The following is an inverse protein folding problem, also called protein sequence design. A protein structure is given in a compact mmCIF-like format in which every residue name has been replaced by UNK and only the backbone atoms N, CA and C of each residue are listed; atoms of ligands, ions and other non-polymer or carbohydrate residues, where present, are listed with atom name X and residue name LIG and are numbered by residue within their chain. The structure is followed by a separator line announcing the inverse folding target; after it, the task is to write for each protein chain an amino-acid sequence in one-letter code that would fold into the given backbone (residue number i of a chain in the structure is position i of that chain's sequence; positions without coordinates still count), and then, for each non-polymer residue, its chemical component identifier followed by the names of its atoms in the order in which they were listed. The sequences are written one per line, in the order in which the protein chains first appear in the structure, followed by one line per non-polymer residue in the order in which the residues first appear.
data_IF_134916696806
#
_entry.id   IF_134916696806
#
_cell.length_a   1.000
_cell.length_b   1.000
_cell.length_c   1.000
_cell.angle_alpha   90.00
_cell.angle_beta   90.00
_cell.angle_gamma   90.00
#
_symmetry.space_group_name_H-M   'P 1'
#
loop_
_entity.id
_entity.type
_entity.pdbx_description
1 polymer ?
#
# COMPACT_ATOMS: atom_id res chain seq x y z
N UNK A 1 -23.87 -20.28 -50.93
CA UNK A 1 -23.94 -18.72 -50.75
C UNK A 1 -24.79 -18.22 -49.56
N UNK A 2 -24.41 -18.12 -48.14
CA UNK A 2 -25.17 -17.39 -47.40
C UNK A 2 -26.23 -16.19 -47.60
N UNK A 3 -27.39 -16.44 -47.56
CA UNK A 3 -27.79 -15.15 -48.19
C UNK A 3 -27.80 -14.10 -46.87
N UNK A 4 -28.24 -12.40 -47.51
CA UNK A 4 -27.81 -11.11 -46.71
C UNK A 4 -28.48 -11.52 -45.12
N UNK A 5 -29.52 -12.10 -45.34
CA UNK A 5 -29.86 -12.39 -43.64
C UNK A 5 -29.33 -13.75 -42.79
N UNK A 6 -28.08 -14.59 -43.65
CA UNK A 6 -27.59 -15.15 -42.98
C UNK A 6 -26.22 -14.80 -42.54
N UNK A 7 -25.72 -13.54 -43.43
CA UNK A 7 -24.37 -12.39 -42.92
C UNK A 7 -24.92 -11.37 -41.58
N UNK A 8 -26.22 -11.10 -41.08
CA UNK A 8 -26.40 -10.27 -40.31
C UNK A 8 -26.55 -11.23 -39.17
N UNK A 9 -26.81 -12.71 -39.32
CA UNK A 9 -26.72 -13.46 -37.84
C UNK A 9 -25.20 -13.87 -37.77
N UNK A 10 -24.98 -13.74 -38.69
CA UNK A 10 -23.20 -14.39 -37.89
C UNK A 10 -22.43 -13.24 -37.65
N UNK A 11 -22.59 -11.59 -37.99
CA UNK A 11 -22.24 -10.94 -37.54
C UNK A 11 -22.81 -10.74 -36.21
N UNK A 12 -23.77 -10.78 -35.94
CA UNK A 12 -24.55 -10.56 -34.62
C UNK A 12 -24.10 -11.50 -33.43
N UNK A 13 -23.59 -12.32 -34.17
CA UNK A 13 -22.45 -13.85 -33.27
C UNK A 13 -21.90 -13.75 -32.75
N UNK A 14 -21.12 -13.13 -33.64
CA UNK A 14 -19.55 -12.54 -33.88
C UNK A 14 -19.51 -11.18 -32.81
N UNK A 15 -20.83 -10.78 -32.96
CA UNK A 15 -20.43 -9.24 -31.89
C UNK A 15 -20.96 -9.63 -30.69
N UNK A 16 -21.70 -10.67 -30.03
CA UNK A 16 -22.05 -10.93 -29.10
C UNK A 16 -20.72 -11.71 -28.30
N UNK A 17 -20.22 -12.72 -29.41
CA UNK A 17 -18.95 -13.38 -28.54
C UNK A 17 -17.71 -12.29 -28.52
N UNK A 18 -17.80 -11.16 -28.95
CA UNK A 18 -16.58 -10.30 -28.52
C UNK A 18 -17.21 -9.43 -27.47
N UNK A 19 -18.57 -9.09 -27.02
CA UNK A 19 -18.55 -8.29 -26.53
C UNK A 19 -18.53 -8.99 -24.42
N UNK A 20 -19.01 -10.47 -24.71
CA UNK A 20 -18.65 -11.90 -23.72
C UNK A 20 -17.28 -11.89 -23.60
N UNK A 21 -15.95 -11.49 -23.89
CA UNK A 21 -14.88 -11.61 -23.70
C UNK A 21 -14.69 -9.78 -23.52
N UNK A 22 -15.10 -8.63 -23.37
CA UNK A 22 -14.85 -7.65 -23.15
C UNK A 22 -14.92 -6.83 -21.37
N UNK A 23 -15.86 -8.07 -20.88
CA UNK A 23 -16.53 -7.69 -19.67
C UNK A 23 -15.19 -8.91 -18.25
N UNK A 24 -14.19 -8.97 -18.69
CA UNK A 24 -12.67 -9.15 -17.92
C UNK A 24 -12.52 -8.22 -17.14
N UNK A 25 -13.05 -7.35 -16.24
CA UNK A 25 -12.57 -6.97 -14.95
C UNK A 25 -12.08 -7.15 -14.48
N UNK A 26 -10.24 -8.00 -14.59
CA UNK A 26 -9.51 -8.55 -13.62
C UNK A 26 -9.00 -7.43 -12.72
N UNK A 27 -10.48 -7.96 -11.43
CA UNK A 27 -10.01 -7.35 -10.41
C UNK A 27 -8.47 -8.03 -9.99
N UNK A 28 -7.85 -6.82 -9.29
CA UNK A 28 -6.52 -6.80 -8.85
C UNK A 28 -6.67 -7.85 -7.50
N UNK A 29 -5.61 -9.51 -7.78
CA UNK A 29 -5.39 -10.42 -6.79
C UNK A 29 -5.91 -10.00 -5.44
N UNK A 30 -6.82 -10.37 -4.07
CA UNK A 30 -6.78 -9.76 -3.11
C UNK A 30 -5.67 -9.78 -2.69
N UNK A 31 -5.23 -8.66 -1.80
CA UNK A 31 -3.61 -8.46 -1.19
C UNK A 31 -4.09 -9.49 0.00
N UNK A 32 -2.76 -10.17 -0.15
CA UNK A 32 -2.82 -11.40 1.33
C UNK A 32 -3.02 -11.06 3.00
N UNK A 33 -4.00 -11.80 2.84
CA UNK A 33 -4.44 -11.46 4.60
C UNK A 33 -2.56 -11.70 5.58
N UNK A 34 -2.74 -11.82 6.95
CA UNK A 34 -1.31 -12.01 8.09
C UNK A 34 -1.92 -13.60 7.74
N UNK A 35 -2.86 -13.43 8.03
CA UNK A 35 -3.57 -15.10 8.45
C UNK A 35 -3.02 -15.97 7.46
N UNK A 36 -3.08 -15.61 6.30
CA UNK A 36 -3.24 -16.71 5.07
C UNK A 36 -1.50 -16.83 4.98
N UNK A 37 -0.91 -16.29 5.43
CA UNK A 37 0.90 -16.25 5.00
C UNK A 37 1.38 -16.56 6.35
N UNK A 38 1.17 -16.51 7.90
CA UNK A 38 1.41 -16.97 9.10
C UNK A 38 1.29 -18.40 9.25
N UNK A 39 -0.03 -18.66 8.63
CA UNK A 39 -1.57 -19.96 9.20
C UNK A 39 -1.91 -19.85 10.70
N UNK A 40 -1.64 -18.70 11.11
CA UNK A 40 -2.77 -18.57 12.60
C UNK A 40 -2.65 -16.44 12.34
N UNK A 41 -3.57 -16.44 13.09
CA UNK A 41 -4.29 -14.70 13.45
C UNK A 41 -3.07 -14.16 13.97
N UNK A 42 -3.13 -13.14 13.42
CA UNK A 42 -2.12 -11.92 14.48
C UNK A 42 -2.62 -11.88 15.43
N UNK A 43 -1.69 -11.99 16.91
CA UNK A 43 -1.49 -11.80 17.93
C UNK A 43 -2.37 -12.85 18.82
N UNK A 44 -2.35 -14.03 17.79
CA UNK A 44 -2.81 -15.15 18.58
C UNK A 44 -2.11 -15.78 19.87
N UNK A 45 -2.76 -16.26 20.66
CA UNK A 45 -1.83 -17.08 22.10
C UNK A 45 -1.34 -17.89 21.80
N UNK A 46 0.16 -17.54 22.54
CA UNK A 46 1.23 -18.70 22.14
C UNK A 46 2.03 -18.62 20.69
N UNK A 47 1.47 -17.42 20.13
CA UNK A 47 2.23 -17.53 18.84
C UNK A 47 2.72 -15.88 18.92
N UNK A 48 4.54 -16.02 18.36
CA UNK A 48 5.41 -15.10 18.33
C UNK A 48 5.56 -14.78 16.75
N UNK A 49 5.34 -13.62 16.08
CA UNK A 49 5.79 -13.54 14.76
C UNK A 49 7.37 -13.30 14.50
N UNK A 50 8.14 -14.28 13.57
CA UNK A 50 9.43 -14.13 13.67
C UNK A 50 9.91 -12.70 12.75
N UNK A 51 10.70 -11.88 12.92
CA UNK A 51 11.30 -10.60 12.14
C UNK A 51 11.35 -10.84 10.57
N UNK A 52 11.89 -12.00 10.34
CA UNK A 52 11.67 -12.72 9.02
C UNK A 52 10.29 -12.77 7.84
N UNK A 53 9.57 -13.10 8.87
CA UNK A 53 7.78 -13.41 8.35
C UNK A 53 7.15 -12.27 8.57
N UNK A 54 7.72 -10.93 9.66
CA UNK A 54 7.08 -9.70 9.61
C UNK A 54 7.46 -9.15 8.47
N UNK A 55 9.03 -9.08 7.90
CA UNK A 55 9.74 -8.54 6.58
C UNK A 55 9.08 -8.90 5.39
N UNK A 56 8.79 -10.55 4.91
CA UNK A 56 8.46 -11.41 4.11
C UNK A 56 7.03 -10.76 3.84
N UNK A 57 6.28 -10.65 5.41
CA UNK A 57 4.85 -10.05 4.86
C UNK A 57 4.68 -8.57 4.60
N UNK A 58 5.46 -7.92 4.93
CA UNK A 58 5.44 -6.69 4.38
C UNK A 58 6.05 -6.34 2.66
N UNK A 59 6.38 -7.33 2.19
CA UNK A 59 7.39 -7.13 0.96
C UNK A 59 6.08 -7.95 0.38
N UNK A 60 5.57 -9.05 0.44
CA UNK A 60 3.93 -9.87 0.33
C UNK A 60 2.65 -8.50 -0.28
N UNK A 61 2.56 -7.56 0.96
CA UNK A 61 2.01 -6.04 0.67
C UNK A 61 2.47 -5.46 -0.27
N UNK A 62 3.67 -5.05 -0.62
CA UNK A 62 4.23 -4.40 -1.95
C UNK A 62 4.15 -4.83 -3.15
N UNK A 63 4.03 -5.89 -3.21
CA UNK A 63 4.15 -6.90 -4.24
C UNK A 63 2.82 -6.84 -4.91
N UNK A 64 1.94 -6.97 -4.11
CA UNK A 64 0.11 -7.13 -4.23
C UNK A 64 -0.51 -5.87 -4.57
N UNK A 65 0.38 -4.80 -4.04
CA UNK A 65 -0.74 -3.65 -3.64
C UNK A 65 0.09 -1.97 -4.35
N UNK A 66 -0.37 -1.89 -5.33
CA UNK A 66 0.21 -0.36 -5.71
C UNK A 66 0.50 0.82 -4.69
N UNK A 67 -0.81 0.38 -3.76
CA UNK A 67 -0.20 1.53 -2.14
C UNK A 67 0.67 1.89 -1.34
N UNK A 68 1.41 0.21 -1.55
CA UNK A 68 2.62 -0.26 -0.80
C UNK A 68 3.94 0.09 -1.17
N UNK A 69 4.67 0.48 -0.72
CA UNK A 69 6.60 0.58 -0.90
C UNK A 69 7.19 0.26 0.07
N UNK A 70 7.68 -0.87 0.33
CA UNK A 70 8.59 -1.62 0.89
C UNK A 70 10.10 -0.63 0.79
N UNK A 71 10.60 -0.10 1.86
CA UNK A 71 12.09 1.04 1.73
C UNK A 71 13.02 0.10 2.90
N UNK A 72 14.42 -0.42 2.33
CA UNK A 72 15.55 -0.77 3.21
C UNK A 72 16.10 0.50 3.18
N UNK A 73 16.35 0.66 4.67
CA UNK A 73 17.16 1.60 4.60
C UNK A 73 18.19 1.57 5.74
N UNK A 74 19.00 -0.36 5.59
CA UNK A 74 19.37 -0.24 7.01
C UNK A 74 19.95 -1.23 7.33
N UNK A 75 20.73 -2.00 8.09
CA UNK A 75 20.74 -3.28 9.06
C UNK A 75 21.62 -2.96 10.27
N UNK A 76 20.71 -4.00 10.91
CA UNK A 76 21.12 -4.55 12.68
C UNK A 76 22.63 -4.39 12.61
N UNK A 77 23.15 -4.96 13.79
CA UNK A 77 24.09 -5.09 14.30
C UNK A 77 24.26 -6.81 13.83
N UNK A 78 23.28 -6.98 13.76
CA UNK A 78 23.01 -8.68 13.69
C UNK A 78 22.46 -9.00 11.93
N UNK A 79 22.85 -7.97 10.93
CA UNK A 79 22.92 -8.35 9.85
C UNK A 79 21.25 -8.65 9.51
N UNK A 80 20.40 -8.27 10.65
CA UNK A 80 18.83 -8.50 9.81
C UNK A 80 18.56 -6.84 9.00
N UNK A 81 17.99 -7.18 8.14
CA UNK A 81 17.40 -6.03 7.25
C UNK A 81 16.65 -5.04 8.09
N UNK A 82 16.87 -3.88 7.99
CA UNK A 82 16.04 -2.51 8.51
C UNK A 82 14.82 -2.25 7.32
N UNK A 83 13.80 -2.23 7.58
CA UNK A 83 12.79 -1.66 6.51
C UNK A 83 11.56 -0.28 7.22
N UNK A 84 11.41 0.39 5.97
CA UNK A 84 10.14 1.03 5.94
C UNK A 84 9.09 0.70 4.90
N UNK A 85 7.62 0.50 5.52
CA UNK A 85 6.66 0.03 5.28
C UNK A 85 5.84 1.15 4.79
N UNK A 86 5.43 2.02 3.65
CA UNK A 86 4.89 3.28 3.40
C UNK A 86 3.67 2.81 2.81
N UNK A 87 3.12 3.51 3.20
CA UNK A 87 1.23 2.68 3.14
C UNK A 87 0.27 4.23 2.64
N UNK A 88 -0.30 4.24 1.32
CA UNK A 88 -0.83 5.82 0.74
C UNK A 88 -1.69 5.30 -0.35
N UNK A 89 -2.39 5.97 -1.27
CA UNK A 89 -3.06 6.19 -2.68
C UNK A 89 -2.09 5.88 -3.39
N UNK A 90 -2.36 5.44 -4.34
CA UNK A 90 -1.43 4.72 -5.48
C UNK A 90 -0.67 5.91 -6.17
N UNK A 91 -1.71 7.17 -6.62
CA UNK A 91 -1.13 8.46 -6.97
C UNK A 91 -0.22 8.67 -5.85
N UNK A 92 -0.33 8.96 -4.29
CA UNK A 92 0.63 9.46 -3.47
C UNK A 92 2.01 8.74 -3.63
N UNK A 93 1.93 7.33 -3.84
CA UNK A 93 3.09 6.23 -3.95
C UNK A 93 3.76 6.96 -5.10
N UNK A 94 3.21 6.97 -6.25
CA UNK A 94 3.95 7.75 -7.56
C UNK A 94 4.49 8.75 -7.51
N UNK A 95 3.93 9.89 -6.33
CA UNK A 95 4.68 11.11 -5.90
C UNK A 95 5.72 11.19 -4.72
N UNK A 96 5.60 10.18 -4.00
CA UNK A 96 6.28 10.33 -2.75
C UNK A 96 7.30 11.00 -2.58
N UNK A 97 8.69 11.02 -3.52
CA UNK A 97 9.63 12.09 -3.78
C UNK A 97 9.57 13.44 -3.56
N UNK A 98 8.24 13.91 -4.58
CA UNK A 98 7.81 14.79 -3.83
C UNK A 98 7.28 15.65 -2.93
N UNK A 99 6.69 15.12 -2.46
CA UNK A 99 5.88 15.17 -0.97
C UNK A 99 7.25 15.15 0.26
N UNK A 100 8.45 14.12 0.12
CA UNK A 100 9.49 14.40 1.16
C UNK A 100 10.22 15.97 0.69
N UNK A 101 10.18 16.16 -0.27
CA UNK A 101 10.85 17.20 -0.33
C UNK A 101 9.69 18.19 -0.20
N UNK A 102 8.36 18.88 -0.37
CA UNK A 102 7.98 19.59 0.34
C UNK A 102 8.16 19.37 1.91
N UNK A 103 7.81 18.12 2.25
CA UNK A 103 8.09 18.15 3.98
C UNK A 103 9.27 18.46 4.19
N UNK A 104 10.21 18.46 3.75
CA UNK A 104 11.74 18.77 3.95
C UNK A 104 11.83 20.07 4.00
N UNK A 105 11.13 20.78 3.28
CA UNK A 105 11.42 22.40 2.52
C UNK A 105 10.21 22.91 4.21
N UNK A 106 9.34 22.35 4.32
CA UNK A 106 8.03 23.16 4.85
C UNK A 106 9.09 22.67 6.83
N UNK A 107 9.90 21.89 6.98
CA UNK A 107 10.50 21.86 8.16
C UNK A 107 11.57 22.40 8.60
N UNK A 108 12.69 23.07 7.25
CA UNK A 108 13.68 23.80 7.10
C UNK A 108 13.43 24.85 6.36
N UNK A 109 12.28 25.98 7.06
CA UNK A 109 12.10 27.22 6.34
C UNK A 109 12.85 28.55 6.13
N UNK A 110 14.21 28.08 6.39
CA UNK A 110 15.25 29.23 5.95
C UNK A 110 15.00 29.52 4.84
N UNK A 111 15.31 30.90 4.58
CA UNK A 111 14.82 31.13 2.59
C UNK A 111 13.48 30.92 2.30
N UNK A 112 12.70 30.43 3.01
CA UNK A 112 11.15 30.27 2.35
C UNK A 112 10.01 31.73 2.86
N UNK A 113 10.01 31.86 1.68
CA UNK A 113 8.77 32.90 1.37
C UNK A 113 7.23 32.81 1.80
N UNK A 114 6.52 33.43 2.81
CA UNK A 114 5.46 32.85 3.25
C UNK A 114 4.25 32.15 1.93
N UNK A 115 4.39 33.00 0.45
CA UNK A 115 3.56 32.54 -0.19
C UNK A 115 3.78 31.41 -0.70
N UNK A 116 5.40 30.67 -0.68
CA UNK A 116 6.00 29.77 -1.02
C UNK A 116 5.24 28.41 -0.09
N UNK A 117 5.40 28.99 0.95
CA UNK A 117 4.59 27.98 1.97
C UNK A 117 3.40 27.87 1.89
N UNK A 118 2.63 28.64 1.56
CA UNK A 118 1.31 28.66 1.88
C UNK A 118 1.02 27.60 0.17
N UNK A 119 1.47 27.45 -1.10
CA UNK A 119 1.50 26.65 -1.66
C UNK A 119 1.65 25.19 -1.51
N UNK A 120 3.51 25.01 -0.72
CA UNK A 120 3.60 23.93 -0.26
C UNK A 120 2.47 23.42 0.51
N UNK A 121 1.93 23.82 1.81
CA UNK A 121 1.18 23.40 2.52
C UNK A 121 -0.49 22.94 1.72
N UNK A 122 -0.58 23.41 1.05
CA UNK A 122 -2.04 23.26 0.06
C UNK A 122 -1.44 21.98 -1.23
N UNK A 123 -0.12 21.87 -1.35
CA UNK A 123 0.01 20.45 -2.34
C UNK A 123 0.73 19.50 -1.52
N UNK A 124 1.41 19.44 -0.34
CA UNK A 124 1.88 18.56 0.71
C UNK A 124 0.73 17.53 1.04
N UNK A 125 1.34 16.72 1.79
CA UNK A 125 0.57 15.49 2.60
C UNK A 125 0.75 15.25 3.93
N UNK A 126 0.14 15.20 4.70
CA UNK A 126 0.28 14.72 6.19
C UNK A 126 1.40 13.73 6.09
N UNK A 127 2.16 13.46 6.49
CA UNK A 127 2.75 11.59 7.20
C UNK A 127 2.95 11.59 8.50
N UNK A 128 2.23 10.46 8.64
CA UNK A 128 1.94 9.58 9.98
C UNK A 128 2.94 8.70 10.13
N UNK A 129 4.22 8.81 10.95
CA UNK A 129 5.21 7.72 11.22
C UNK A 129 5.05 7.07 12.21
N UNK A 130 5.02 5.62 12.35
CA UNK A 130 4.71 4.66 13.60
C UNK A 130 5.85 3.96 13.58
N UNK A 131 6.78 4.03 14.66
CA UNK A 131 7.66 3.18 14.99
C UNK A 131 7.38 2.34 15.97
N UNK A 132 7.28 0.46 15.57
CA UNK A 132 6.69 0.17 16.41
C UNK A 132 7.65 -1.15 16.68
N UNK A 133 7.35 -2.00 18.23
CA UNK A 133 8.41 -2.63 19.21
C UNK A 133 10.05 -1.99 19.50
N UNK A 134 9.99 -0.68 19.54
CA UNK A 134 11.22 -0.46 19.89
C UNK A 134 11.55 -0.63 20.98
N UNK A 135 11.22 -1.71 21.94
CA UNK A 135 11.78 -2.39 22.86
C UNK A 135 11.39 -3.78 22.77
N UNK A 136 12.22 -4.80 22.56
CA UNK A 136 12.03 -6.06 22.22
C UNK A 136 11.01 -7.08 22.72
N UNK A 137 10.67 -6.53 24.18
CA UNK A 137 9.68 -7.41 25.52
C UNK A 137 8.39 -6.53 24.83
N UNK A 138 7.81 -5.47 24.29
CA UNK A 138 6.75 -5.06 23.51
C UNK A 138 5.94 -5.38 22.54
N UNK A 139 5.86 -6.89 22.05
CA UNK A 139 6.05 -7.62 20.95
C UNK A 139 4.36 -7.03 20.13
N UNK A 140 3.32 -7.07 20.59
CA UNK A 140 2.04 -6.14 20.34
C UNK A 140 1.65 -5.64 19.35
N UNK A 141 3.04 -4.15 19.17
CA UNK A 141 2.91 -3.41 18.22
C UNK A 141 3.61 -4.22 17.20
N UNK A 142 4.63 -4.72 16.81
CA UNK A 142 4.97 -5.37 15.14
C UNK A 142 4.20 -6.31 14.99
N UNK A 143 2.90 -7.14 15.58
CA UNK A 143 2.28 -7.52 15.12
C UNK A 143 0.95 -7.14 14.74
N UNK A 144 0.36 -6.01 15.53
CA UNK A 144 -0.24 -4.92 15.00
C UNK A 144 -0.26 -4.74 13.59
N UNK A 145 0.97 -3.79 13.36
CA UNK A 145 1.24 -2.94 12.21
C UNK A 145 1.09 -3.98 10.74
N UNK A 146 1.38 -5.40 11.05
CA UNK A 146 0.87 -6.45 9.59
C UNK A 146 -0.91 -6.09 9.21
N UNK A 147 -1.26 -6.19 10.29
CA UNK A 147 -3.19 -6.30 10.33
C UNK A 147 -3.19 -4.59 9.94
N UNK A 148 -2.76 -3.75 10.39
CA UNK A 148 -2.68 -2.59 9.97
C UNK A 148 -2.51 -1.91 8.10
N UNK A 149 -1.30 -2.74 8.00
CA UNK A 149 -1.06 -2.79 6.68
C UNK A 149 -1.86 -2.95 6.02
N UNK A 150 -2.13 -4.34 6.42
CA UNK A 150 -3.15 -5.01 5.11
C UNK A 150 -4.48 -4.18 4.94
N UNK A 151 -5.06 -3.82 6.05
CA UNK A 151 -6.22 -3.04 6.51
C UNK A 151 -6.55 -1.65 5.24
N UNK A 152 -4.87 -1.16 5.49
CA UNK A 152 -5.00 -0.31 4.55
C UNK A 152 -4.73 -0.19 2.84
N UNK A 153 -3.68 -1.83 3.09
CA UNK A 153 -3.52 -1.91 0.94
C UNK A 153 -4.46 -2.15 0.44
N UNK A 154 -5.60 -2.61 1.10
CA UNK A 154 -6.58 -3.61 0.53
C UNK A 154 -7.86 -3.40 0.89
N UNK A 155 -7.83 -1.71 1.57
CA UNK A 155 -9.29 -1.42 2.12
C UNK A 155 -9.84 -0.52 0.91
N UNK A 156 -11.32 -0.81 1.05
CA UNK A 156 -11.67 0.19 -0.63
C UNK A 156 -13.25 0.88 0.63
N UNK A 157 -13.21 1.31 1.92
CA UNK A 157 -14.39 1.36 1.76
C UNK A 157 -13.92 3.09 2.08
N UNK A 158 -14.88 4.25 1.90
CA UNK A 158 -14.98 5.37 1.79
C UNK A 158 -13.92 5.92 3.01
N UNK A 159 -13.49 5.71 4.45
CA UNK A 159 -13.00 6.27 5.45
C UNK A 159 -11.16 5.65 5.15
N UNK A 160 -11.11 4.58 4.43
CA UNK A 160 -9.75 4.50 4.22
C UNK A 160 -9.11 4.82 2.49
N UNK A 161 -9.84 4.61 1.84
CA UNK A 161 -9.80 6.06 0.94
C UNK A 161 -9.56 7.38 1.12
N UNK A 162 -10.51 7.80 1.71
CA UNK A 162 -10.12 9.48 2.23
C UNK A 162 -8.54 9.55 3.28
N UNK A 163 -8.50 8.38 3.94
CA UNK A 163 -6.96 8.43 4.97
C UNK A 163 -5.79 8.00 3.90
N UNK A 164 -5.96 7.66 2.91
CA UNK A 164 -4.81 7.49 1.93
C UNK A 164 -4.57 8.74 0.86
N UNK A 165 -5.81 8.92 0.52
CA UNK A 165 -5.95 10.37 -0.42
C UNK A 165 -5.10 11.29 0.16
N UNK A 166 -5.02 11.67 1.59
CA UNK A 166 -4.73 12.72 2.11
C UNK A 166 -3.43 12.40 3.30
N UNK A 167 -3.33 11.38 3.71
CA UNK A 167 -1.69 10.75 4.67
C UNK A 167 -1.28 9.63 3.90
N UNK A 168 0.59 9.82 4.20
CA UNK A 168 1.35 8.92 3.53
C UNK A 168 1.68 8.49 5.31
N UNK A 169 0.95 7.29 5.17
CA UNK A 169 1.56 6.29 6.52
C UNK A 169 2.99 5.54 6.12
N UNK A 170 4.07 5.85 6.97
CA UNK A 170 5.35 5.32 7.23
C UNK A 170 4.94 4.53 8.35
N UNK A 171 5.44 2.88 7.98
CA UNK A 171 5.54 1.64 8.93
C UNK A 171 6.89 1.64 9.45
N UNK A 172 7.37 1.52 10.76
CA UNK A 172 9.23 1.15 10.73
C UNK A 172 8.52 0.23 11.69
N UNK A 173 8.43 -1.39 10.94
CA UNK A 173 8.11 -2.28 12.16
C UNK A 173 10.20 -2.66 12.66
N UNK A 174 9.79 -3.02 13.90
CA UNK A 174 11.30 -3.84 14.55
C UNK A 174 11.12 -4.43 15.78
#
# INVERSE_FOLDING_TARGET
MLGRKGWLRLAALLVAFLVVFSSGVLAAPPVPTPESMLGYPVGADYHLTEWSKIVGYMEALDKASPRVQVIPYGTTPEGKPLILTVVSSEENIKNLKKYQEISARLADPRGLGEKEAQKLIKEGKAIYWICANIHSTEVGSAEMVMELAYKLAGGTDAQTKNILDNVIVVIDPS
#
